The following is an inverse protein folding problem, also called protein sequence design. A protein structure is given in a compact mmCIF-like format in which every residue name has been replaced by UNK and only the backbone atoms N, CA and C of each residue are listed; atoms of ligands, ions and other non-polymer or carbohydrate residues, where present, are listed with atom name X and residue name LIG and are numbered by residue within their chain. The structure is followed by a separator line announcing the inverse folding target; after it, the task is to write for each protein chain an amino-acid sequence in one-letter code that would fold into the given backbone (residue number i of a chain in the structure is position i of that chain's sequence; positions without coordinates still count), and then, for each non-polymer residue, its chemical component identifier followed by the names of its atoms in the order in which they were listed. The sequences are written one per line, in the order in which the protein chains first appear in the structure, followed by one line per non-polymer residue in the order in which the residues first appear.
data_IF_939165579134
#
_entry.id   IF_939165579134
#
_cell.length_a   1.000
_cell.length_b   1.000
_cell.length_c   1.000
_cell.angle_alpha   90.00
_cell.angle_beta   90.00
_cell.angle_gamma   90.00
#
_symmetry.space_group_name_H-M   'P 1'
#
loop_
_entity.id
_entity.type
_entity.pdbx_description
1 polymer ?
#
# COMPACT_ATOMS: atom_id res chain seq x y z
N UNK A 1 0.79 -0.35 -1.80
CA UNK A 1 1.04 -0.78 -0.30
C UNK A 1 0.12 0.55 0.09
N UNK A 2 -1.03 0.91 0.16
CA UNK A 2 -2.16 1.54 1.16
C UNK A 2 -2.68 1.03 2.10
N UNK A 3 -2.74 -0.62 1.68
CA UNK A 3 -3.50 -1.49 2.70
C UNK A 3 -2.32 -1.37 4.09
N UNK A 4 -1.07 -1.38 4.41
CA UNK A 4 -0.30 -0.90 5.09
C UNK A 4 0.08 0.27 5.76
N UNK A 5 0.06 1.07 4.91
CA UNK A 5 0.60 2.22 5.13
C UNK A 5 -0.69 3.35 5.57
N UNK A 6 -1.49 3.36 4.59
CA UNK A 6 -2.75 4.20 4.67
C UNK A 6 -4.02 3.77 4.75
N UNK A 7 -4.98 4.22 6.05
CA UNK A 7 -6.42 3.55 5.74
C UNK A 7 -7.15 4.70 5.13
N UNK A 8 -7.69 5.00 3.88
CA UNK A 8 -8.19 5.57 2.89
C UNK A 8 -9.73 6.07 3.43
N UNK A 9 -10.38 5.11 4.08
CA UNK A 9 -11.67 4.74 4.88
C UNK A 9 -11.91 5.66 5.93
N UNK A 10 -10.75 5.78 6.62
CA UNK A 10 -10.40 6.79 8.05
C UNK A 10 -10.22 8.01 7.44
N UNK A 11 -9.93 8.42 6.04
CA UNK A 11 -9.20 10.08 5.66
C UNK A 11 -10.39 10.00 5.16
N UNK A 12 -12.03 9.30 4.96
CA UNK A 12 -12.96 10.03 4.38
C UNK A 12 -13.21 9.56 2.77
N UNK A 13 -12.27 8.45 2.59
CA UNK A 13 -12.65 7.52 1.06
C UNK A 13 -14.24 6.64 1.22
N UNK A 14 -15.01 6.54 0.63
CA UNK A 14 -16.04 5.52 0.19
C UNK A 14 -15.30 4.32 -0.32
N UNK A 15 -14.70 4.30 -1.17
CA UNK A 15 -13.84 2.83 -1.40
C UNK A 15 -12.68 2.89 -1.76
N UNK A 16 -11.73 1.83 -1.49
CA UNK A 16 -10.49 1.56 -1.40
C UNK A 16 -10.51 0.76 -2.33
N UNK A 17 -9.70 0.71 -3.63
CA UNK A 17 -9.31 -0.34 -4.28
C UNK A 17 -7.60 -0.37 -4.30
N UNK A 18 -7.48 -2.16 -3.97
CA UNK A 18 -5.79 -2.61 -3.97
C UNK A 18 -5.98 -3.58 -4.95
N UNK A 19 -5.09 -3.19 -6.01
CA UNK A 19 -4.37 -4.54 -6.92
C UNK A 19 -3.93 -5.42 -6.14
N UNK A 20 -4.02 -6.27 -5.60
CA UNK A 20 -4.22 -7.61 -4.91
C UNK A 20 -2.62 -8.15 -5.41
N UNK A 21 -2.45 -8.00 -6.84
CA UNK A 21 -1.47 -8.81 -7.47
C UNK A 21 -0.24 -8.29 -7.06
N UNK A 22 0.04 -7.14 -6.25
CA UNK A 22 1.43 -6.88 -5.87
C UNK A 22 1.66 -6.79 -4.37
N UNK A 23 1.46 -6.08 -3.75
CA UNK A 23 1.91 -6.23 -2.08
C UNK A 23 1.38 -7.29 -1.74
N UNK A 24 -0.05 -7.24 -1.37
CA UNK A 24 -0.70 -8.03 -0.70
C UNK A 24 -0.86 -9.47 -0.90
N UNK A 25 -0.77 -10.01 -2.36
CA UNK A 25 0.24 -11.83 -2.86
C UNK A 25 1.64 -11.01 -1.98
N UNK A 26 2.73 -10.33 -2.79
CA UNK A 26 3.96 -9.84 -2.58
C UNK A 26 4.58 -11.13 -3.31
N UNK A 27 4.47 -12.30 -4.33
CA UNK A 27 4.53 -13.54 -4.94
C UNK A 27 4.95 -13.45 -6.30
N UNK A 28 3.99 -12.64 -6.91
CA UNK A 28 4.28 -12.16 -8.49
C UNK A 28 3.52 -13.47 -9.20
N UNK A 29 3.10 -14.34 -8.36
CA UNK A 29 1.93 -15.59 -8.84
C UNK A 29 0.28 -15.34 -8.93
N UNK A 30 0.06 -14.29 -8.23
CA UNK A 30 -1.72 -14.16 -8.59
C UNK A 30 -1.60 -12.91 -9.46
N UNK A 31 -2.74 -12.63 -10.14
CA UNK A 31 -3.24 -11.80 -10.45
C UNK A 31 -4.76 -10.96 -9.60
N UNK A 32 -5.08 -10.21 -9.01
CA UNK A 32 -6.03 -10.11 -8.29
C UNK A 32 -6.61 -8.76 -7.71
N UNK A 33 -7.09 -8.62 -7.46
CA UNK A 33 -7.99 -6.96 -7.12
C UNK A 33 -9.35 -7.19 -6.09
N UNK A 34 -8.48 -6.18 -4.84
CA UNK A 34 -9.84 -6.12 -4.27
C UNK A 34 -10.60 -4.45 -4.07
N UNK A 35 -11.66 -4.30 -3.89
CA UNK A 35 -12.40 -2.82 -3.50
C UNK A 35 -12.82 -3.51 -1.70
N UNK A 36 -12.94 -2.39 -1.23
CA UNK A 36 -12.97 -2.33 0.56
C UNK A 36 -14.13 -1.09 0.85
N UNK A 37 -15.04 -1.35 1.37
CA UNK A 37 -15.72 -0.24 1.69
C UNK A 37 -16.17 -0.20 3.07
N UNK A 38 -16.09 1.17 3.92
CA UNK A 38 -16.72 1.12 5.12
C UNK A 38 -18.00 1.12 5.80
N UNK A 39 -19.20 1.20 4.26
CA UNK A 39 -20.61 1.13 4.34
C UNK A 39 -21.25 0.77 3.12
N UNK A 40 -22.09 -0.31 3.90
CA UNK A 40 -22.65 -1.61 2.73
C UNK A 40 -23.49 -0.51 2.01
N UNK A 41 -23.97 -0.06 1.40
CA UNK A 41 -25.30 0.32 0.76
C UNK A 41 -25.35 -0.07 -0.67
N UNK A 42 -26.79 0.65 -1.31
CA UNK A 42 -27.11 0.11 -2.92
C UNK A 42 -26.45 0.30 -3.94
N UNK A 43 -25.20 1.30 -3.80
CA UNK A 43 -24.18 1.45 -4.44
C UNK A 43 -23.19 -0.04 -4.63
N UNK A 44 -23.08 -0.31 -2.96
CA UNK A 44 -21.86 -1.23 -2.60
C UNK A 44 -22.35 -2.74 -3.55
N UNK A 45 -24.25 -3.31 -3.12
CA UNK A 45 -24.75 -3.97 -3.78
C UNK A 45 -24.75 -3.82 -5.42
N UNK A 46 -24.92 -3.27 -5.34
CA UNK A 46 -24.80 -3.04 -7.18
C UNK A 46 -23.39 -3.60 -8.23
N UNK A 47 -22.22 -2.68 -7.74
CA UNK A 47 -20.97 -3.76 -7.27
C UNK A 47 -21.44 -4.87 -7.44
N UNK A 48 -21.44 -5.47 -5.72
CA UNK A 48 -21.28 -6.57 -6.06
C UNK A 48 -22.26 -8.07 -6.66
N UNK A 49 -23.60 -7.63 -6.91
CA UNK A 49 -24.29 -8.01 -8.40
C UNK A 49 -23.56 -7.83 -9.45
N UNK A 50 -22.94 -6.70 -9.54
CA UNK A 50 -22.38 -6.78 -11.49
C UNK A 50 -21.03 -7.79 -11.40
N UNK A 51 -19.95 -7.80 -10.19
CA UNK A 51 -18.90 -8.68 -10.11
C UNK A 51 -19.74 -10.20 -10.58
N UNK A 52 -20.52 -10.97 -10.10
CA UNK A 52 -20.90 -11.92 -10.10
C UNK A 52 -21.62 -11.68 -11.35
N UNK A 53 -22.48 -10.90 -12.12
CA UNK A 53 -23.08 -11.07 -13.36
C UNK A 53 -21.96 -11.16 -14.49
N UNK A 54 -20.83 -10.75 -14.54
CA UNK A 54 -19.99 -10.41 -15.24
C UNK A 54 -19.10 -11.66 -15.15
N UNK A 55 -18.66 -12.31 -14.02
CA UNK A 55 -18.04 -13.85 -13.83
C UNK A 55 -16.79 -13.16 -13.93
N UNK A 56 -16.55 -12.08 -12.84
CA UNK A 56 -15.41 -11.62 -12.29
C UNK A 56 -14.81 -12.15 -10.37
N UNK A 57 -15.55 -13.17 -10.29
CA UNK A 57 -14.81 -13.87 -9.13
C UNK A 57 -13.34 -14.08 -9.19
N UNK A 58 -12.67 -13.79 -8.22
CA UNK A 58 -11.38 -14.60 -8.17
C UNK A 58 -11.37 -15.98 -7.72
N UNK A 59 -10.70 -16.74 -8.60
CA UNK A 59 -10.97 -18.37 -8.48
C UNK A 59 -10.17 -18.91 -6.99
N UNK A 60 -10.98 -20.14 -6.11
CA UNK A 60 -10.24 -20.42 -5.07
C UNK A 60 -9.32 -20.68 -4.90
N UNK A 61 -8.36 -21.05 -5.69
CA UNK A 61 -6.91 -21.16 -5.70
C UNK A 61 -5.92 -19.71 -5.65
N UNK A 62 -5.94 -19.15 -6.53
CA UNK A 62 -5.71 -17.75 -6.21
C UNK A 62 -6.06 -17.02 -4.93
N UNK A 63 -7.36 -17.23 -4.83
CA UNK A 63 -7.77 -16.69 -3.45
C UNK A 63 -6.69 -17.38 -1.86
N UNK A 64 -6.43 -18.57 -2.03
CA UNK A 64 -5.61 -19.50 -1.41
C UNK A 64 -4.02 -18.52 -1.08
N UNK A 65 -3.54 -18.39 -2.29
CA UNK A 65 -2.65 -18.07 -2.55
C UNK A 65 -2.39 -16.37 -1.93
N UNK A 66 -3.48 -15.88 -2.19
CA UNK A 66 -3.30 -14.75 -1.87
C UNK A 66 -3.54 -14.38 -0.33
N UNK A 67 -4.34 -15.42 0.23
CA UNK A 67 -4.12 -15.44 1.83
C UNK A 67 -2.73 -15.70 2.62
N UNK A 68 -2.20 -16.66 1.83
CA UNK A 68 -0.67 -17.48 2.18
C UNK A 68 0.19 -16.49 1.72
N UNK A 69 -0.14 -15.38 0.93
CA UNK A 69 1.02 -13.91 0.59
C UNK A 69 0.48 -12.82 2.17
N UNK A 70 -0.20 -12.63 2.24
CA UNK A 70 -1.00 -12.05 3.22
C UNK A 70 -0.27 -11.85 4.59
N UNK A 71 0.16 -13.37 5.08
CA UNK A 71 0.99 -13.66 6.21
C UNK A 71 2.19 -13.12 6.61
N UNK A 72 2.28 -12.69 5.43
CA UNK A 72 3.96 -12.22 5.10
C UNK A 72 4.06 -10.61 5.15
N UNK A 73 3.05 -9.83 4.58
CA UNK A 73 3.05 -8.69 4.30
C UNK A 73 3.24 -7.92 4.46
N UNK A 74 3.40 -7.65 6.11
CA UNK A 74 3.97 -6.46 7.10
C UNK A 74 5.74 -6.35 7.16
N UNK A 75 6.01 -7.91 7.49
CA UNK A 75 7.05 -8.03 7.45
C UNK A 75 8.11 -7.72 5.80
N UNK A 76 7.58 -8.15 4.67
CA UNK A 76 8.04 -7.47 3.34
C UNK A 76 7.84 -6.43 3.44
N UNK A 77 6.77 -5.66 3.46
CA UNK A 77 6.78 -4.50 3.56
C UNK A 77 7.30 -3.68 4.64
N UNK A 78 7.76 -4.01 5.47
CA UNK A 78 9.05 -3.03 6.26
C UNK A 78 10.13 -3.15 5.64
N UNK A 79 10.77 -4.46 5.44
CA UNK A 79 11.75 -4.21 5.03
C UNK A 79 12.14 -4.31 3.36
N UNK A 80 11.17 -4.02 2.68
CA UNK A 80 11.16 -3.17 1.49
C UNK A 80 10.91 -1.86 1.51
N UNK A 81 10.10 -0.83 2.59
CA UNK A 81 10.17 0.89 2.75
C UNK A 81 11.65 1.00 3.37
N UNK A 82 12.21 -0.04 4.64
CA UNK A 82 13.75 0.55 5.07
C UNK A 82 15.04 0.28 3.86
N UNK A 83 14.49 -0.39 3.03
CA UNK A 83 15.26 -0.51 2.11
C UNK A 83 15.27 0.55 0.88
N UNK A 84 14.08 1.26 0.48
CA UNK A 84 13.75 1.78 -0.15
C UNK A 84 14.36 3.48 0.35
N UNK A 85 14.15 3.69 1.71
CA UNK A 85 14.75 5.34 2.00
C UNK A 85 16.14 4.80 1.99
N UNK A 86 16.85 4.08 1.86
CA UNK A 86 18.57 3.78 2.48
C UNK A 86 18.66 4.47 0.61
N UNK A 87 17.95 3.57 -0.39
CA UNK A 87 18.50 3.85 -1.50
C UNK A 87 18.16 5.56 -1.85
N UNK A 88 16.65 5.64 -1.33
CA UNK A 88 16.25 6.95 -2.01
C UNK A 88 17.52 8.23 -1.15
N UNK A 89 17.89 7.95 -0.08
CA UNK A 89 18.87 9.04 0.34
C UNK A 89 20.34 9.10 0.00
N UNK A 90 20.57 7.62 -0.56
CA UNK A 90 21.92 7.60 -1.69
C UNK A 90 22.09 8.20 -2.49
N UNK A 91 20.47 7.71 -3.58
CA UNK A 91 20.61 7.99 -5.07
C UNK A 91 19.91 10.19 -4.93
N UNK A 92 19.87 10.44 -3.81
CA UNK A 92 19.53 11.76 -3.35
C UNK A 92 20.74 12.64 -4.02
N UNK A 93 21.58 12.12 -3.42
CA UNK A 93 22.99 13.45 -3.44
C UNK A 93 23.87 12.48 -4.63
N UNK A 94 23.41 11.69 -5.45
CA UNK A 94 24.27 10.98 -6.53
C UNK A 94 24.19 12.19 -8.08
N UNK A 95 25.26 12.65 -8.52
CA UNK A 95 26.20 13.68 -9.20
C UNK A 95 25.12 13.35 -10.92
N UNK A 96 25.09 12.19 -10.71
CA UNK A 96 24.33 11.51 -12.30
C UNK A 96 22.73 11.53 -12.44
N UNK A 97 22.21 11.94 -11.58
CA UNK A 97 20.85 11.89 -10.44
C UNK A 97 19.90 13.17 -10.96
N UNK A 98 19.03 13.60 -11.81
CA UNK A 98 18.53 14.90 -11.60
C UNK A 98 17.91 15.34 -10.38
N UNK A 99 16.38 13.81 -9.98
CA UNK A 99 16.10 14.02 -9.09
C UNK A 99 15.63 12.64 -8.32
N UNK A 100 15.33 12.61 -7.04
CA UNK A 100 14.97 11.13 -6.17
C UNK A 100 13.16 11.47 -5.97
N UNK A 101 12.57 10.88 -6.25
CA UNK A 101 10.82 10.99 -5.97
C UNK A 101 10.40 10.14 -4.84
N UNK A 102 11.12 10.23 -3.67
CA UNK A 102 10.10 9.42 -2.74
C UNK A 102 9.68 9.86 -1.48
N UNK A 103 8.35 9.45 -0.90
CA UNK A 103 7.54 9.97 -0.27
C UNK A 103 8.16 10.35 1.19
N UNK A 104 9.58 9.56 1.24
CA UNK A 104 10.22 9.53 2.67
C UNK A 104 11.32 10.38 2.86
N UNK A 105 11.38 11.16 2.03
CA UNK A 105 12.26 12.54 1.80
C UNK A 105 11.94 13.57 1.97
N UNK A 106 12.63 14.89 2.88
CA UNK A 106 12.28 15.96 2.71
C UNK A 106 12.09 17.09 1.85
N UNK A 107 12.85 16.21 1.11
CA UNK A 107 13.12 17.24 -0.43
C UNK A 107 11.55 16.74 -1.60
N UNK A 108 11.36 15.88 -0.92
CA UNK A 108 9.39 15.51 -2.24
C UNK A 108 8.47 16.65 -1.47
N UNK A 109 7.75 17.06 -2.69
CA UNK A 109 6.78 18.13 -2.30
C UNK A 109 6.06 17.27 -1.53
N UNK A 110 5.27 16.28 -1.64
CA UNK A 110 3.93 15.38 -0.67
C UNK A 110 4.92 15.17 0.39
N UNK A 111 5.95 15.11 1.03
CA UNK A 111 6.67 14.66 2.25
C UNK A 111 5.35 15.19 3.53
N UNK A 112 5.27 16.17 3.53
CA UNK A 112 4.19 16.58 4.76
C UNK A 112 2.77 15.74 4.77
N UNK A 113 2.13 15.56 3.23
CA UNK A 113 0.94 14.85 3.19
C UNK A 113 0.76 13.39 3.79
N UNK A 114 2.22 12.87 3.25
CA UNK A 114 2.78 11.49 3.47
C UNK A 114 3.04 11.28 4.79
N UNK A 115 3.38 12.12 5.63
CA UNK A 115 3.83 11.91 7.38
C UNK A 115 2.71 11.85 7.48
N UNK A 116 2.03 12.63 7.58
CA UNK A 116 0.90 12.91 8.04
C UNK A 116 -0.73 11.56 8.05
N UNK A 117 -0.29 11.45 6.76
CA UNK A 117 -1.83 10.05 6.37
C UNK A 117 -0.92 8.44 5.93
N UNK A 118 0.17 8.29 6.34
CA UNK A 118 0.79 7.16 6.03
C UNK A 118 1.73 6.54 7.52
N UNK A 119 1.38 5.50 8.21
CA UNK A 119 1.47 4.72 9.47
C UNK A 119 2.24 3.74 8.93
N UNK A 120 3.03 3.56 10.26
CA UNK A 120 4.32 2.00 10.12
C UNK A 120 3.39 1.22 10.66
N UNK A 121 3.30 -0.15 11.04
CA UNK A 121 2.72 -0.95 10.85
C UNK A 121 2.38 -1.27 12.69
N UNK A 122 2.47 -0.13 13.40
CA UNK A 122 2.29 -0.01 14.79
C UNK A 122 1.63 1.26 15.05
N UNK A 123 1.42 2.00 13.75
CA UNK A 123 -0.02 3.24 14.12
C UNK A 123 1.02 4.37 14.89
N UNK A 124 1.97 4.26 14.94
CA UNK A 124 2.92 5.22 15.24
C UNK A 124 3.55 6.26 13.66
N UNK A 125 3.53 7.44 13.46
CA UNK A 125 3.79 8.23 12.31
C UNK A 125 4.55 7.98 11.32
N UNK A 126 4.21 7.60 10.37
CA UNK A 126 4.60 6.96 9.37
C UNK A 126 5.51 7.74 8.21
N UNK A 127 6.10 7.96 8.97
CA UNK A 127 7.71 7.25 8.28
C UNK A 127 8.89 7.05 9.52
N UNK A 128 9.14 6.02 8.90
CA UNK A 128 10.54 5.12 10.02
C UNK A 128 11.67 6.33 9.44
N UNK A 129 11.23 7.71 9.61
CA UNK A 129 12.28 8.72 9.95
C UNK A 129 12.32 9.56 11.43
N UNK A 130 12.75 8.63 11.97
CA UNK A 130 13.29 9.19 13.14
C UNK A 130 14.82 9.67 12.80
N UNK A 131 15.27 10.59 12.39
CA UNK A 131 16.39 11.14 12.27
C UNK A 131 16.59 10.35 13.88
N UNK A 132 16.94 9.35 14.18
CA UNK A 132 18.39 9.12 15.36
C UNK A 132 19.32 10.30 15.32
N UNK A 133 19.17 11.38 16.09
CA UNK A 133 19.89 12.29 16.31
C UNK A 133 20.11 12.32 17.79
N UNK A 134 21.23 12.40 17.90
CA UNK A 134 21.82 13.01 18.98
C UNK A 134 22.07 11.41 19.97
#
# INVERSE_FOLDING_TARGET
SAAVTTQPLLLGADIVFHSATKYLNGHSDVLAGALVTGNVNARWEEMASLRTKIGAPLAPFECWLLIRGLRTLFVRYRQASANAIILARHFEKHPKIDRVLYPGLASHKGHDIARRQMTDERGEGGTHCEAMGG
#
